data_IF_538014482779
#
_entry.id   IF_538014482779
#
_cell.length_a   1.000
_cell.length_b   1.000
_cell.length_c   1.000
_cell.angle_alpha   90.00
_cell.angle_beta   90.00
_cell.angle_gamma   90.00
#
_symmetry.space_group_name_H-M   'P 1'
#
loop_
_entity.id
_entity.type
_entity.pdbx_description
1 polymer ?
#
# COMPACT_ATOMS: atom_id res chain seq x y z
N UNK A 1 10.08 -11.54 -32.79
CA UNK A 1 11.08 -12.15 -31.25
C UNK A 1 10.05 -12.66 -30.01
N UNK A 2 10.05 -13.49 -30.13
CA UNK A 2 9.87 -14.39 -29.33
C UNK A 2 9.66 -13.13 -27.15
N UNK A 3 8.48 -12.92 -27.15
CA UNK A 3 8.67 -12.47 -25.03
C UNK A 3 9.03 -13.58 -24.72
N UNK A 4 10.37 -13.79 -24.18
CA UNK A 4 10.38 -14.36 -23.01
C UNK A 4 10.28 -14.04 -21.82
N UNK A 5 8.84 -14.50 -21.63
CA UNK A 5 8.04 -14.64 -20.23
C UNK A 5 9.30 -14.23 -18.68
N UNK A 6 9.54 -13.12 -18.68
CA UNK A 6 10.41 -13.07 -17.09
C UNK A 6 9.46 -13.20 -16.51
N UNK A 7 9.82 -14.38 -15.29
CA UNK A 7 9.03 -14.16 -14.01
C UNK A 7 9.83 -13.93 -13.22
N UNK A 8 9.03 -12.81 -12.40
CA UNK A 8 9.77 -12.32 -11.25
C UNK A 8 10.12 -13.42 -10.02
N UNK A 9 10.77 -13.20 -9.50
CA UNK A 9 10.90 -13.85 -8.05
C UNK A 9 9.63 -13.80 -6.54
N UNK A 10 9.53 -14.73 -6.41
CA UNK A 10 8.74 -15.11 -5.49
C UNK A 10 9.09 -15.20 -4.29
N UNK A 11 9.37 -14.80 -2.75
CA UNK A 11 10.26 -14.88 -1.86
C UNK A 11 9.23 -15.21 -1.09
N UNK A 12 9.07 -16.00 -0.06
CA UNK A 12 8.72 -16.55 1.15
C UNK A 12 9.12 -15.95 2.46
N UNK A 13 8.16 -15.39 3.11
CA UNK A 13 8.93 -14.47 4.22
C UNK A 13 7.97 -15.49 5.32
N UNK A 14 7.57 -16.27 5.31
CA UNK A 14 6.81 -16.91 6.07
C UNK A 14 8.22 -18.44 6.33
N UNK A 15 8.74 -18.73 5.46
CA UNK A 15 10.30 -19.83 5.67
C UNK A 15 10.49 -19.18 6.69
N UNK A 16 11.00 -19.71 8.05
CA UNK A 16 11.60 -19.88 8.80
C UNK A 16 13.15 -20.11 8.82
N UNK A 17 13.44 -20.39 7.55
CA UNK A 17 15.11 -20.34 7.41
C UNK A 17 15.70 -19.18 6.82
N UNK A 18 14.33 -18.43 6.09
CA UNK A 18 15.19 -17.20 5.61
C UNK A 18 15.58 -15.81 6.82
N UNK A 19 16.35 -16.12 7.34
CA UNK A 19 16.76 -14.81 8.48
C UNK A 19 17.65 -13.95 8.02
N UNK A 20 17.77 -12.74 8.50
CA UNK A 20 19.02 -12.09 8.71
C UNK A 20 20.10 -11.89 9.08
N UNK A 21 21.12 -11.94 8.12
CA UNK A 21 22.59 -12.43 7.88
C UNK A 21 22.71 -13.75 7.68
N UNK A 22 21.98 -14.32 7.01
CA UNK A 22 22.28 -15.70 6.73
C UNK A 22 22.70 -15.84 5.00
N UNK A 23 23.76 -16.29 4.42
CA UNK A 23 23.67 -17.03 2.82
C UNK A 23 22.60 -16.79 2.26
N UNK A 24 21.48 -17.55 2.39
CA UNK A 24 20.11 -17.17 1.90
C UNK A 24 19.76 -16.32 2.15
N UNK A 25 19.72 -15.24 2.94
CA UNK A 25 19.01 -13.94 3.27
C UNK A 25 19.69 -12.82 1.78
N UNK A 26 21.26 -12.93 1.94
CA UNK A 26 22.19 -11.95 1.17
C UNK A 26 21.78 -12.20 -0.50
N UNK A 27 21.64 -13.91 -0.34
CA UNK A 27 21.87 -14.23 -1.57
C UNK A 27 20.34 -14.01 -2.22
N UNK A 28 19.12 -13.48 -1.52
CA UNK A 28 17.27 -13.70 -2.02
C UNK A 28 17.37 -11.91 -2.20
N UNK A 29 18.16 -11.00 -1.26
CA UNK A 29 18.09 -9.52 -1.52
C UNK A 29 19.34 -9.31 -2.68
N UNK A 30 20.08 -10.08 -3.04
CA UNK A 30 20.70 -9.77 -4.19
C UNK A 30 20.01 -9.89 -5.53
N UNK A 31 19.29 -11.27 -5.71
CA UNK A 31 18.75 -11.16 -6.56
C UNK A 31 17.58 -10.19 -6.51
N UNK A 32 16.65 -10.04 -5.95
CA UNK A 32 15.30 -9.36 -5.47
C UNK A 32 15.50 -7.82 -5.81
N UNK A 33 16.73 -7.40 -5.19
CA UNK A 33 16.88 -5.67 -5.93
C UNK A 33 17.83 -5.49 -6.99
N UNK A 34 19.07 -6.49 -7.24
CA UNK A 34 20.08 -6.24 -8.03
C UNK A 34 20.17 -6.55 -9.52
N UNK A 35 18.92 -7.67 -9.41
CA UNK A 35 19.04 -8.47 -10.58
C UNK A 35 17.65 -8.10 -11.40
N UNK A 36 16.64 -8.26 -10.75
CA UNK A 36 15.20 -7.90 -10.97
C UNK A 36 14.64 -6.70 -10.57
N UNK A 37 14.60 -6.33 -9.53
CA UNK A 37 14.49 -4.76 -9.07
C UNK A 37 13.13 -4.63 -8.49
N UNK A 38 12.38 -5.87 -8.26
CA UNK A 38 10.82 -6.19 -7.97
C UNK A 38 10.79 -7.86 -7.34
N UNK A 39 10.08 -7.90 -6.85
CA UNK A 39 9.65 -9.44 -6.41
C UNK A 39 7.98 -9.73 -5.61
N UNK A 40 7.68 -10.74 -5.60
CA UNK A 40 6.51 -10.98 -5.33
C UNK A 40 6.69 -11.75 -3.64
N UNK A 41 6.12 -11.31 -2.43
CA UNK A 41 6.13 -11.41 -1.40
C UNK A 41 4.91 -12.34 -1.26
N UNK A 42 5.21 -14.03 -0.41
CA UNK A 42 4.36 -14.59 0.38
C UNK A 42 4.19 -13.95 1.87
N UNK A 43 3.60 -13.62 2.50
CA UNK A 43 3.67 -13.32 4.21
C UNK A 43 2.14 -13.41 4.26
N UNK A 44 1.65 -14.15 5.38
CA UNK A 44 0.91 -14.87 6.03
C UNK A 44 -0.27 -14.05 7.48
N UNK A 45 1.34 -13.76 8.00
CA UNK A 45 0.74 -12.76 9.25
C UNK A 45 -0.30 -11.82 9.09
N UNK A 46 -0.95 -11.24 7.98
CA UNK A 46 -1.87 -10.62 7.09
C UNK A 46 -3.11 -11.30 7.08
N UNK A 47 -3.99 -11.59 8.00
CA UNK A 47 -5.47 -11.89 7.74
C UNK A 47 -5.90 -11.91 6.77
N UNK A 48 -6.77 -13.13 5.83
CA UNK A 48 -7.09 -12.36 4.34
C UNK A 48 -8.64 -11.58 4.30
N UNK A 49 -8.89 -12.22 5.69
CA UNK A 49 -10.31 -10.75 6.28
C UNK A 49 -9.84 -9.71 6.11
N UNK A 50 -8.58 -9.15 6.97
CA UNK A 50 -8.45 -7.48 7.10
C UNK A 50 -8.03 -7.02 5.34
N UNK A 51 -7.42 -7.60 5.01
CA UNK A 51 -6.87 -7.66 3.31
C UNK A 51 -8.16 -7.12 2.72
N UNK A 52 -9.24 -8.23 2.48
CA UNK A 52 -10.81 -8.24 1.95
C UNK A 52 -11.34 -6.87 2.38
N UNK A 53 -11.38 -6.80 3.84
CA UNK A 53 -11.92 -5.59 4.63
C UNK A 53 -11.39 -4.30 3.90
N UNK A 54 -9.87 -4.11 3.69
CA UNK A 54 -9.34 -2.73 3.45
C UNK A 54 -9.65 -2.88 1.73
N UNK A 55 -9.59 -3.76 1.30
CA UNK A 55 -10.09 -3.79 -0.65
C UNK A 55 -11.62 -3.00 -0.29
N UNK A 56 -12.91 -3.47 0.36
CA UNK A 56 -14.27 -3.19 0.36
C UNK A 56 -14.14 -1.91 0.73
N UNK A 57 -13.74 -1.30 1.79
CA UNK A 57 -13.17 -0.19 2.62
C UNK A 57 -13.28 0.79 1.16
N UNK A 58 -11.73 0.65 0.16
CA UNK A 58 -11.13 1.16 -0.88
C UNK A 58 -12.41 1.23 -1.98
N UNK A 59 -12.74 0.60 -2.24
CA UNK A 59 -14.39 0.31 -2.93
C UNK A 59 -15.80 1.60 -2.60
N UNK A 60 -16.26 1.49 -1.72
CA UNK A 60 -16.52 2.66 -0.83
C UNK A 60 -16.34 4.05 -1.16
N UNK A 61 -14.87 4.19 -0.77
CA UNK A 61 -14.07 5.65 -0.47
C UNK A 61 -13.93 6.58 -2.40
N UNK A 62 -13.44 5.57 -3.45
CA UNK A 62 -13.10 5.61 -4.42
C UNK A 62 -14.07 6.66 -5.57
N UNK A 63 -15.64 6.56 -5.11
CA UNK A 63 -16.26 7.30 -5.45
C UNK A 63 -16.80 8.25 -4.90
N UNK A 64 -16.59 8.87 -3.72
CA UNK A 64 -16.27 10.17 -2.77
C UNK A 64 -15.62 11.17 -3.16
N UNK A 65 -15.60 11.51 -4.55
CA UNK A 65 -14.22 12.60 -5.15
C UNK A 65 -14.45 14.04 -4.38
N UNK A 66 -15.46 14.11 -3.48
CA UNK A 66 -15.12 15.50 -3.02
C UNK A 66 -15.01 15.60 -1.35
N UNK A 67 -15.17 14.41 -0.65
CA UNK A 67 -14.09 13.86 0.61
C UNK A 67 -12.90 13.55 0.34
N UNK A 68 -12.85 12.67 -0.70
CA UNK A 68 -10.98 12.77 -0.87
C UNK A 68 -10.19 13.94 -1.54
N UNK A 69 -11.19 14.97 -2.24
CA UNK A 69 -10.45 16.58 -2.52
C UNK A 69 -10.25 16.73 -0.96
N UNK A 70 -11.41 16.94 -0.50
CA UNK A 70 -11.34 17.51 1.17
C UNK A 70 -9.86 16.76 1.84
N UNK A 71 -10.25 15.45 2.01
CA UNK A 71 -8.97 14.78 2.81
C UNK A 71 -7.56 15.50 2.26
N UNK A 72 -7.37 14.82 1.17
CA UNK A 72 -6.33 15.69 0.32
C UNK A 72 -5.90 16.89 0.50
N UNK A 73 -6.70 17.58 0.62
CA UNK A 73 -6.05 19.44 1.10
C UNK A 73 -6.01 19.33 2.68
N UNK A 74 -6.72 18.49 3.44
CA UNK A 74 -6.38 18.74 4.88
C UNK A 74 -4.71 18.14 5.45
N UNK A 75 -4.43 16.98 4.43
CA UNK A 75 -3.28 16.05 4.99
C UNK A 75 -2.34 16.08 4.45
N UNK A 76 -2.56 16.79 2.69
CA UNK A 76 -0.89 17.30 1.96
C UNK A 76 -0.91 18.40 1.60
N UNK A 77 -1.56 19.22 2.66
CA UNK A 77 -1.15 21.08 2.83
C UNK A 77 0.39 21.44 3.01
N UNK A 78 1.18 20.33 3.24
CA UNK A 78 2.52 20.37 3.40
C UNK A 78 3.59 20.25 2.05
N UNK A 79 2.64 19.31 1.08
CA UNK A 79 3.36 18.43 -0.27
C UNK A 79 2.60 19.58 -1.45
N UNK A 80 2.06 20.37 -1.15
CA UNK A 80 1.00 21.04 -2.29
C UNK A 80 1.56 22.40 -3.09
N UNK A 81 2.64 21.46 -3.41
CA UNK A 81 3.55 22.72 -4.39
C UNK A 81 2.98 21.68 -5.52
N UNK A 82 2.40 22.32 -6.22
CA UNK A 82 1.74 21.52 -7.38
C UNK A 82 2.69 20.16 -7.87
N UNK A 83 2.01 18.94 -8.00
CA UNK A 83 2.90 18.23 -9.11
C UNK A 83 1.16 17.88 -10.25
N UNK A 84 1.52 18.82 -11.55
CA UNK A 84 0.84 18.65 -12.29
C UNK A 84 0.64 17.48 -13.32
N UNK A 85 0.07 16.12 -12.93
CA UNK A 85 -0.21 15.55 -14.39
C UNK A 85 -0.85 14.10 -13.73
N UNK A 86 -1.88 14.04 -14.35
CA UNK A 86 -2.82 12.11 -14.61
C UNK A 86 -4.22 11.98 -14.74
N UNK A 87 -5.00 12.61 -15.45
CA UNK A 87 -6.61 13.04 -15.02
C UNK A 87 -7.09 11.51 -15.30
N UNK A 88 -6.66 10.72 -14.79
CA UNK A 88 -7.55 9.15 -15.00
C UNK A 88 -6.89 8.72 -13.96
N UNK A 89 -5.92 9.22 -12.90
CA UNK A 89 -5.65 8.36 -11.59
C UNK A 89 -6.36 9.25 -10.27
N UNK A 90 -7.52 8.31 -10.22
CA UNK A 90 -7.93 9.05 -8.72
C UNK A 90 -7.43 8.03 -7.79
N UNK A 91 -6.15 8.47 -6.72
CA UNK A 91 -5.57 8.27 -5.91
C UNK A 91 -5.68 8.23 -4.41
N UNK A 92 -5.83 7.23 -3.58
CA UNK A 92 -5.85 7.30 -1.62
C UNK A 92 -5.01 7.17 -1.44
N UNK A 93 -4.12 7.98 -0.72
CA UNK A 93 -3.11 7.90 -0.06
C UNK A 93 -3.63 8.22 1.68
N UNK A 94 -3.90 7.19 2.70
CA UNK A 94 -3.34 7.75 3.75
C UNK A 94 -2.20 8.02 4.01
N UNK A 95 -2.00 9.45 4.81
CA UNK A 95 -1.16 10.91 4.77
C UNK A 95 -0.49 9.98 6.05
N UNK A 96 1.21 9.97 5.73
CA UNK A 96 1.75 9.48 6.83
C UNK A 96 2.09 8.07 7.70
N UNK A 97 1.68 7.36 7.33
CA UNK A 97 1.78 6.37 8.57
C UNK A 97 1.99 6.09 9.71
N UNK A 98 3.20 7.40 9.57
CA UNK A 98 3.70 7.46 10.79
C UNK A 98 3.19 8.07 12.08
N UNK A 99 2.12 8.72 11.63
CA UNK A 99 1.52 9.91 12.48
C UNK A 99 0.17 9.19 12.80
N UNK A 100 -0.10 9.09 13.82
CA UNK A 100 -1.38 8.44 14.70
C UNK A 100 -2.83 8.97 14.09
N UNK A 101 -2.28 10.85 14.51
CA UNK A 101 -3.40 11.09 13.90
C UNK A 101 -4.14 11.08 12.39
N UNK A 102 -3.25 10.61 11.47
CA UNK A 102 -3.78 10.52 10.18
C UNK A 102 -4.52 9.28 10.05
N UNK A 103 -4.98 8.41 10.63
CA UNK A 103 -5.76 7.05 10.56
C UNK A 103 -7.34 7.65 11.39
N UNK A 104 -7.10 8.73 12.55
CA UNK A 104 -8.28 9.86 12.74
C UNK A 104 -8.95 10.41 11.69
N UNK A 105 -8.05 11.56 11.11
CA UNK A 105 -8.26 12.00 10.17
C UNK A 105 -8.62 11.52 8.80
N UNK A 106 -8.55 10.17 8.49
CA UNK A 106 -8.95 9.00 7.50
C UNK A 106 -10.14 8.97 8.25
N UNK A 107 -10.79 8.51 9.45
CA UNK A 107 -11.96 7.93 9.38
C UNK A 107 -12.76 9.03 9.68
N UNK A 108 -12.74 9.96 10.02
CA UNK A 108 -13.35 10.85 10.53
C UNK A 108 -13.41 11.84 8.90
N UNK A 109 -13.17 12.07 7.91
CA UNK A 109 -13.19 12.34 6.69
C UNK A 109 -14.29 11.39 5.91
N UNK A 110 -14.32 10.23 5.88
CA UNK A 110 -15.03 9.20 4.89
C UNK A 110 -16.14 8.65 6.23
N UNK A 111 -16.15 8.39 7.43
CA UNK A 111 -17.56 7.71 8.17
C UNK A 111 -16.95 9.35 9.54
N UNK A 112 -17.79 10.06 9.26
CA UNK A 112 -17.98 11.36 10.59
C UNK A 112 -18.63 10.62 11.51
N UNK A 113 -19.61 9.49 11.13
CA UNK A 113 -20.88 8.73 12.16
C UNK A 113 -20.33 7.85 12.71
N UNK A 114 -18.77 6.98 12.02
CA UNK A 114 -18.09 6.42 12.48
C UNK A 114 -18.32 4.82 11.43
N UNK A 115 -17.27 3.85 11.29
CA UNK A 115 -17.40 2.79 10.61
C UNK A 115 -16.50 1.61 11.31
N UNK A 116 -17.36 0.57 12.05
CA UNK A 116 -16.83 -0.30 12.87
C UNK A 116 -16.19 -1.52 11.43
N UNK A 117 -15.98 -1.28 10.28
CA UNK A 117 -15.27 -1.94 9.62
C UNK A 117 -13.85 -1.47 9.39
N UNK A 118 -13.56 -0.19 9.77
CA UNK A 118 -12.27 0.28 9.37
C UNK A 118 -11.63 0.38 10.34
N UNK A 119 -11.71 -0.21 11.91
CA UNK A 119 -10.94 -0.14 13.23
C UNK A 119 -10.98 -1.60 13.08
#
# INVERSE_FOLDING_TARGET
MASNKVKIPTIDFCNSELKPGTAQWESTKTQAFQEYGCFEAIYDKVQNEIREARFDTLKEILPLKAELRDYSKKTFKRFQNEIPRFPFYDSVHNADLLIPESFDTFANTFWPDGNPDYW
#
